data_IF_732656655535
#
_entry.id   IF_732656655535
#
_cell.length_a   1.000
_cell.length_b   1.000
_cell.length_c   1.000
_cell.angle_alpha   90.00
_cell.angle_beta   90.00
_cell.angle_gamma   90.00
#
_symmetry.space_group_name_H-M   'P 1'
#
loop_
_entity.id
_entity.type
_entity.pdbx_description
1 polymer ?
#
# COMPACT_ATOMS: atom_id res chain seq x y z
N UNK A 1 8.43 -10.86 18.97
CA UNK A 1 8.40 -10.26 17.09
C UNK A 1 7.07 -10.23 16.81
N UNK A 2 6.70 -9.17 16.23
CA UNK A 2 5.10 -9.19 15.60
C UNK A 2 5.76 -10.09 14.20
N UNK A 3 4.96 -10.60 13.58
CA UNK A 3 4.79 -11.63 12.37
C UNK A 3 3.92 -10.28 11.75
N UNK A 4 4.29 -10.58 10.40
CA UNK A 4 3.84 -9.93 8.88
C UNK A 4 1.87 -10.71 8.93
N UNK A 5 1.16 -10.12 8.95
CA UNK A 5 0.07 -11.16 8.52
C UNK A 5 -0.69 -9.92 7.36
N UNK A 6 -1.15 -11.30 6.38
CA UNK A 6 -2.37 -10.29 5.66
C UNK A 6 -3.42 -9.64 5.72
N UNK A 7 -3.93 -8.39 5.14
CA UNK A 7 -4.84 -7.99 5.41
C UNK A 7 -5.31 -7.31 3.85
N UNK A 8 -6.92 -7.22 3.94
CA UNK A 8 -7.85 -6.46 3.05
C UNK A 8 -7.16 -5.80 2.53
N UNK A 9 -8.05 -4.65 1.34
CA UNK A 9 -7.55 -3.69 0.59
C UNK A 9 -8.53 -2.59 1.42
N UNK A 10 -9.20 -3.08 2.33
CA UNK A 10 -10.36 -2.09 2.95
C UNK A 10 -9.97 -1.97 4.41
N UNK A 11 -9.39 -2.68 4.84
CA UNK A 11 -8.58 -2.76 5.76
C UNK A 11 -7.65 -1.92 6.14
N UNK A 12 -6.58 -2.21 4.65
CA UNK A 12 -5.01 -1.54 4.86
C UNK A 12 -5.48 -0.03 4.46
N UNK A 13 -6.67 0.50 3.67
CA UNK A 13 -7.00 1.58 3.59
C UNK A 13 -7.53 2.78 4.65
N UNK A 14 -8.12 1.70 5.59
CA UNK A 14 -8.50 2.02 6.62
C UNK A 14 -6.74 2.45 7.99
N UNK A 15 -6.28 1.84 7.55
CA UNK A 15 -5.47 2.14 8.29
C UNK A 15 -4.56 3.50 7.67
N UNK A 16 -3.96 3.21 6.46
CA UNK A 16 -3.56 4.44 5.77
C UNK A 16 -4.18 5.65 6.26
N UNK A 17 -5.46 5.79 6.17
CA UNK A 17 -6.66 6.79 6.29
C UNK A 17 -5.96 7.24 7.92
N UNK A 18 -6.02 6.67 8.67
CA UNK A 18 -5.57 6.60 9.91
C UNK A 18 -4.84 7.21 10.61
N UNK A 19 -3.47 6.69 9.51
CA UNK A 19 -2.10 7.70 9.47
C UNK A 19 -1.49 8.35 8.99
N UNK A 20 -2.69 9.09 7.97
CA UNK A 20 -2.48 10.18 6.52
C UNK A 20 -1.71 9.99 5.82
N UNK A 21 -1.59 8.46 5.52
CA UNK A 21 -1.24 7.37 4.47
C UNK A 21 -1.60 7.54 3.02
N UNK A 22 -1.46 7.55 2.02
CA UNK A 22 -2.01 7.76 0.66
C UNK A 22 -1.54 6.28 -0.09
N UNK A 23 -2.10 6.34 -1.47
CA UNK A 23 -1.74 5.28 -2.15
C UNK A 23 -0.91 5.42 -3.09
N UNK A 24 0.58 5.53 -4.15
CA UNK A 24 1.43 5.97 -4.41
C UNK A 24 1.95 4.93 -5.08
N UNK A 25 2.81 5.10 -6.31
CA UNK A 25 3.63 4.59 -7.16
C UNK A 25 4.70 5.27 -7.10
N UNK A 26 6.20 4.72 -6.84
CA UNK A 26 7.41 5.74 -6.78
C UNK A 26 7.80 5.95 -8.46
N UNK A 27 8.04 7.36 -8.34
CA UNK A 27 8.17 7.85 -9.55
C UNK A 27 9.44 7.44 -10.59
N UNK A 28 8.94 6.67 -11.96
CA UNK A 28 9.61 6.10 -12.96
C UNK A 28 9.37 4.57 -12.64
N UNK A 29 9.04 4.18 -11.79
CA UNK A 29 8.39 2.92 -11.47
C UNK A 29 7.22 2.49 -10.99
N UNK A 30 6.74 1.18 -10.91
CA UNK A 30 5.15 0.26 -11.23
C UNK A 30 5.21 -0.06 -9.91
N UNK A 31 6.46 0.41 -8.67
CA UNK A 31 6.24 0.23 -7.45
C UNK A 31 5.32 0.41 -6.66
N UNK A 32 4.52 0.18 -6.02
CA UNK A 32 3.04 0.82 -4.89
C UNK A 32 3.55 0.77 -3.68
N UNK A 33 3.67 1.83 -2.99
CA UNK A 33 3.73 2.01 -1.73
C UNK A 33 3.02 2.96 -0.95
N UNK A 34 2.37 2.75 0.36
CA UNK A 34 1.64 4.13 1.30
C UNK A 34 2.85 5.07 1.79
N UNK A 35 2.13 6.08 1.41
CA UNK A 35 3.52 7.37 1.34
C UNK A 35 2.43 8.75 2.05
N UNK A 36 3.08 9.31 2.62
CA UNK A 36 2.71 10.81 2.98
C UNK A 36 2.43 11.82 2.16
N UNK A 37 1.37 12.71 2.20
CA UNK A 37 1.13 13.25 1.08
C UNK A 37 2.38 14.44 0.55
N UNK A 38 3.44 14.40 1.02
CA UNK A 38 4.27 15.85 0.82
C UNK A 38 5.90 14.89 0.37
N UNK A 39 5.67 13.43 -0.45
CA UNK A 39 6.71 13.08 -0.57
C UNK A 39 7.00 13.32 -2.14
N UNK A 40 7.86 13.90 -2.20
CA UNK A 40 8.17 14.32 -3.79
C UNK A 40 8.02 13.55 -4.86
N UNK A 41 8.72 12.65 -4.25
CA UNK A 41 9.36 11.56 -4.90
C UNK A 41 8.14 10.15 -5.94
N UNK A 42 7.26 10.42 -4.76
CA UNK A 42 5.61 9.18 -5.54
C UNK A 42 4.97 10.20 -6.49
N UNK A 43 4.07 9.45 -7.20
CA UNK A 43 3.22 9.44 -7.82
C UNK A 43 1.91 9.39 -6.81
N UNK A 44 0.77 10.01 -6.72
CA UNK A 44 -0.26 9.56 -5.82
C UNK A 44 -0.82 9.21 -6.68
N UNK A 45 -1.66 8.12 -6.78
CA UNK A 45 -3.31 7.44 -7.68
C UNK A 45 -4.06 7.41 -6.64
N UNK A 46 -5.40 7.04 -6.99
CA UNK A 46 -6.38 6.24 -6.70
C UNK A 46 -6.39 5.27 -5.70
N UNK A 47 -7.02 5.23 -4.14
CA UNK A 47 -7.15 3.52 -3.89
C UNK A 47 -7.73 2.39 -5.01
N UNK A 48 -8.61 3.10 -5.79
CA UNK A 48 -9.04 1.79 -6.87
C UNK A 48 -7.86 1.81 -7.67
N UNK A 49 -7.20 2.77 -8.21
CA UNK A 49 -6.07 2.55 -9.14
C UNK A 49 -5.06 1.52 -8.37
N UNK A 50 -4.52 1.65 -7.42
CA UNK A 50 -3.56 0.95 -6.27
C UNK A 50 -4.49 -0.54 -5.92
N UNK A 51 -5.78 -0.53 -5.71
CA UNK A 51 -6.12 -2.15 -5.87
C UNK A 51 -6.13 -2.73 -7.10
N UNK A 52 -6.41 -2.18 -8.19
CA UNK A 52 -6.25 -2.56 -9.28
C UNK A 52 -5.21 -3.48 -9.88
N UNK A 53 -4.17 -2.30 -9.46
CA UNK A 53 -2.64 -2.78 -9.56
C UNK A 53 -2.02 -3.66 -9.32
N UNK A 54 -2.42 -3.89 -7.85
CA UNK A 54 -2.25 -4.52 -6.51
C UNK A 54 -2.54 -6.12 -7.13
N UNK A 55 -3.85 -6.31 -7.41
CA UNK A 55 -4.76 -7.61 -7.77
C UNK A 55 -4.28 -8.10 -8.86
N UNK A 56 -3.64 -7.18 -10.06
CA UNK A 56 -3.02 -7.80 -11.25
C UNK A 56 -2.52 -8.33 -11.21
N UNK A 57 -1.24 -7.91 -10.28
CA UNK A 57 0.29 -8.24 -9.63
C UNK A 57 0.24 -9.63 -8.71
N UNK A 58 -0.65 -9.86 -8.41
CA UNK A 58 -1.53 -10.50 -7.44
C UNK A 58 -0.57 -10.04 -6.01
N UNK A 59 -0.22 -9.21 -5.93
CA UNK A 59 0.20 -8.59 -4.07
C UNK A 59 -1.10 -8.25 -3.59
N UNK A 60 -0.59 -8.66 -2.31
CA UNK A 60 -1.21 -8.56 -1.11
C UNK A 60 -0.63 -7.52 0.09
N UNK A 61 -1.71 -7.24 0.84
CA UNK A 61 -0.88 -6.11 2.03
C UNK A 61 -1.01 -6.74 3.32
N UNK A 62 0.66 -6.22 3.74
CA UNK A 62 0.88 -7.50 5.07
C UNK A 62 1.18 -6.34 6.20
N UNK A 63 0.41 -6.21 7.33
CA UNK A 63 0.29 -5.57 8.14
C UNK A 63 1.44 -5.99 9.47
N UNK A 64 2.18 -5.60 10.27
CA UNK A 64 2.39 -5.75 11.67
C UNK A 64 2.70 -4.06 12.50
N UNK A 65 2.15 -4.25 13.42
CA UNK A 65 1.80 -2.93 14.36
C UNK A 65 1.46 -1.57 13.74
N UNK A 66 1.07 -1.66 12.54
CA UNK A 66 0.78 -0.46 12.26
C UNK A 66 1.13 -0.27 10.94
N UNK A 67 2.30 -0.89 10.82
CA UNK A 67 3.60 -1.08 9.09
C UNK A 67 2.64 -2.22 8.41
N UNK A 68 2.92 -1.48 7.16
CA UNK A 68 2.37 -1.91 5.97
C UNK A 68 3.17 -1.52 5.01
N UNK A 69 3.22 -2.83 4.23
CA UNK A 69 4.11 -3.31 2.85
C UNK A 69 3.62 -4.51 2.07
N UNK A 70 3.54 -4.15 0.54
CA UNK A 70 2.73 -5.12 -0.37
C UNK A 70 4.06 -6.42 -0.92
N UNK A 71 3.69 -7.63 -0.80
CA UNK A 71 3.97 -8.37 -0.95
C UNK A 71 3.54 -9.54 -2.39
N UNK A 72 4.10 -10.11 -3.09
CA UNK A 72 3.56 -11.17 -3.90
C UNK A 72 2.67 -12.37 -2.77
N UNK A 73 1.66 -12.61 -3.21
CA UNK A 73 0.79 -13.87 -2.10
C UNK A 73 1.39 -15.12 -2.88
N UNK A 74 1.70 -15.86 -1.69
CA UNK A 74 1.55 -17.17 -1.94
C UNK A 74 1.37 -18.09 -3.21
#
# INVERSE_FOLDING_TARGET
MTALRQIDFETARQIAEAKGLRPAKVKGTATLRFSKADNDRMDFITWDEFERAASSRRLGVYESGGWMKLMRKP
#
